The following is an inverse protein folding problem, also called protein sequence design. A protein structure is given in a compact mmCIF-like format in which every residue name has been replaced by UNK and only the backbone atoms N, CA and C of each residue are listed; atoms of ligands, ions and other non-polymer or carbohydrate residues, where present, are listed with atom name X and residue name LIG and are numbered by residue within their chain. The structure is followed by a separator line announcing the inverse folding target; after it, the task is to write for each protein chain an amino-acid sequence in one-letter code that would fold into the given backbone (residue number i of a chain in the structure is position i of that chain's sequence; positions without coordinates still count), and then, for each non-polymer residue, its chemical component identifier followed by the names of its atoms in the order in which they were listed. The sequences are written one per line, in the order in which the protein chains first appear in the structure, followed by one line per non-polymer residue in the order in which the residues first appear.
data_IF_664382470454
#
_entry.id   IF_664382470454
#
_cell.length_a   1.000
_cell.length_b   1.000
_cell.length_c   1.000
_cell.angle_alpha   90.00
_cell.angle_beta   90.00
_cell.angle_gamma   90.00
#
_symmetry.space_group_name_H-M   'P 1'
#
loop_
_entity.id
_entity.type
_entity.pdbx_description
1 polymer ?
#
# COMPACT_ATOMS: atom_id res chain seq x y z
N UNK A 1 -68.44 24.28 -17.51
CA UNK A 1 -67.90 22.71 -17.44
C UNK A 1 -66.40 22.49 -17.97
N UNK A 2 -65.46 22.96 -16.97
CA UNK A 2 -64.19 23.17 -16.70
C UNK A 2 -63.54 22.70 -15.81
N UNK A 3 -64.32 21.89 -15.16
CA UNK A 3 -63.72 21.53 -13.13
C UNK A 3 -63.46 20.11 -13.17
N UNK A 4 -63.25 18.90 -14.10
CA UNK A 4 -63.28 17.28 -14.31
C UNK A 4 -61.88 17.01 -14.16
N UNK A 5 -60.94 18.42 -15.13
CA UNK A 5 -59.86 17.45 -15.81
C UNK A 5 -58.63 17.73 -14.53
N UNK A 6 -58.64 18.55 -13.84
CA UNK A 6 -57.62 19.01 -12.70
C UNK A 6 -57.29 17.80 -11.77
N UNK A 7 -58.48 17.21 -11.13
CA UNK A 7 -58.14 16.01 -10.38
C UNK A 7 -57.75 14.87 -10.88
N UNK A 8 -57.57 14.27 -12.34
CA UNK A 8 -57.26 13.27 -12.76
C UNK A 8 -55.77 13.52 -13.04
N UNK A 9 -55.14 14.84 -13.12
CA UNK A 9 -53.81 14.68 -13.67
C UNK A 9 -52.78 14.80 -12.18
N UNK A 10 -53.22 14.88 -10.94
CA UNK A 10 -52.80 14.81 -10.02
C UNK A 10 -52.36 13.21 -9.24
N UNK A 11 -53.13 12.39 -9.75
CA UNK A 11 -53.25 10.93 -9.35
C UNK A 11 -52.48 10.59 -9.80
N UNK A 12 -52.53 10.60 -11.49
CA UNK A 12 -51.13 10.13 -12.18
C UNK A 12 -50.01 10.20 -11.34
N UNK A 13 -49.34 11.19 -11.04
CA UNK A 13 -48.16 11.66 -10.71
C UNK A 13 -48.05 11.07 -9.46
N UNK A 14 -49.17 10.91 -8.55
CA UNK A 14 -48.73 9.98 -7.33
C UNK A 14 -48.79 8.62 -7.74
N UNK A 15 -49.15 7.89 -8.66
CA UNK A 15 -48.69 6.58 -8.74
C UNK A 15 -47.31 6.52 -9.39
N UNK A 16 -47.08 7.29 -10.33
CA UNK A 16 -45.47 7.04 -10.74
C UNK A 16 -44.44 6.79 -9.97
N UNK A 17 -44.55 7.34 -7.96
CA UNK A 17 -43.74 7.80 -7.11
C UNK A 17 -43.52 6.16 -6.34
N UNK A 18 -45.30 5.76 -6.40
CA UNK A 18 -45.06 3.89 -6.09
C UNK A 18 -44.81 2.72 -6.89
N UNK A 19 -44.68 2.92 -7.85
CA UNK A 19 -43.93 1.58 -8.71
C UNK A 19 -42.03 1.18 -8.46
N UNK A 20 -41.82 1.93 -7.40
CA UNK A 20 -40.15 1.51 -7.11
C UNK A 20 -40.50 0.08 -6.02
N UNK A 21 -40.86 -0.88 -6.02
CA UNK A 21 -41.28 -1.87 -6.04
C UNK A 21 -39.95 -2.21 -4.67
N UNK A 22 -40.50 -2.90 -3.49
CA UNK A 22 -39.30 -3.16 -2.31
C UNK A 22 -38.06 -3.59 -2.83
N UNK A 23 -38.31 -4.48 -3.72
CA UNK A 23 -36.87 -5.32 -4.35
C UNK A 23 -36.22 -4.38 -5.21
N UNK A 24 -36.40 -3.05 -5.75
CA UNK A 24 -35.56 -2.18 -6.99
C UNK A 24 -34.91 -1.40 -5.72
N UNK A 25 -35.46 -0.77 -4.36
CA UNK A 25 -34.72 -0.29 -3.36
C UNK A 25 -33.74 -1.18 -2.49
N UNK A 26 -33.96 -2.49 -2.18
CA UNK A 26 -33.17 -3.38 -2.15
C UNK A 26 -31.74 -3.09 -2.98
N UNK A 27 -31.73 -3.28 -4.21
CA UNK A 27 -31.02 -3.59 -5.35
C UNK A 27 -30.02 -2.79 -5.30
N UNK A 28 -30.61 -1.36 -4.90
CA UNK A 28 -30.02 0.00 -5.13
C UNK A 28 -29.48 0.44 -4.54
N UNK A 29 -29.53 -0.39 -2.84
CA UNK A 29 -28.92 -0.83 -2.03
C UNK A 29 -27.59 -1.18 -2.28
N UNK A 30 -27.63 -2.75 -2.25
CA UNK A 30 -26.74 -3.32 -2.57
C UNK A 30 -25.67 -3.00 -3.30
N UNK A 31 -25.99 -2.29 -4.25
CA UNK A 31 -25.20 -1.73 -5.57
C UNK A 31 -24.53 -0.48 -5.16
N UNK A 32 -25.42 -0.05 -4.19
CA UNK A 32 -24.63 1.21 -3.77
C UNK A 32 -23.14 0.82 -2.53
N UNK A 33 -23.79 -0.55 -1.60
CA UNK A 33 -22.76 -1.19 -1.01
C UNK A 33 -21.70 -1.52 -1.57
N UNK A 34 -21.79 -2.25 -2.75
CA UNK A 34 -20.72 -3.05 -3.63
C UNK A 34 -19.88 -2.12 -4.76
N UNK A 35 -20.37 -0.51 -5.39
CA UNK A 35 -19.45 0.53 -5.54
C UNK A 35 -19.04 1.51 -3.97
N UNK A 36 -19.51 1.24 -3.14
CA UNK A 36 -18.46 2.07 -1.85
C UNK A 36 -17.58 1.02 -1.08
N UNK A 37 -17.82 -0.49 -1.31
CA UNK A 37 -16.94 -1.17 -1.30
C UNK A 37 -15.73 -1.55 -2.18
N UNK A 38 -16.02 -1.54 -3.46
CA UNK A 38 -14.68 -1.54 -4.80
C UNK A 38 -14.19 0.12 -4.24
N UNK A 39 -14.34 1.37 -4.28
CA UNK A 39 -14.45 2.78 -3.84
C UNK A 39 -13.19 2.29 -2.70
N UNK A 40 -13.86 1.78 -1.75
CA UNK A 40 -13.07 1.55 -0.76
C UNK A 40 -11.57 0.86 -0.82
N UNK A 41 -11.67 -0.11 -1.58
CA UNK A 41 -10.89 -1.13 -1.84
C UNK A 41 -9.52 -0.46 -2.84
N UNK A 42 -10.16 0.51 -3.62
CA UNK A 42 -9.53 1.10 -5.15
C UNK A 42 -8.97 1.92 -4.24
N UNK A 43 -9.35 3.18 -3.46
CA UNK A 43 -8.77 4.19 -2.26
C UNK A 43 -7.78 3.67 -1.08
N UNK A 44 -7.81 2.48 -0.67
CA UNK A 44 -6.96 1.65 -0.09
C UNK A 44 -6.33 1.23 -0.82
N UNK A 45 -5.91 0.95 -2.37
CA UNK A 45 -5.44 0.35 -3.03
C UNK A 45 -4.47 1.61 -3.66
N UNK A 46 -5.17 2.78 -4.01
CA UNK A 46 -4.35 3.94 -4.58
C UNK A 46 -4.00 4.66 -3.35
N UNK A 47 -4.48 5.25 -2.42
CA UNK A 47 -3.95 5.89 -1.65
C UNK A 47 -2.88 5.42 -0.01
N UNK A 48 -3.28 3.84 -0.37
CA UNK A 48 -2.43 3.07 1.41
C UNK A 48 -1.17 2.09 0.57
N UNK A 49 -1.74 2.57 -1.03
CA UNK A 49 -0.47 1.74 -1.93
C UNK A 49 -0.08 0.35 -1.84
N UNK A 50 -1.02 -0.50 -0.99
CA UNK A 50 -0.71 -1.76 -0.99
C UNK A 50 -1.74 -2.98 -0.26
N UNK A 51 -2.00 -4.03 -0.79
CA UNK A 51 -2.80 -5.68 0.17
C UNK A 51 -2.04 -5.14 1.35
N UNK A 52 -2.07 -4.71 2.27
CA UNK A 52 -1.63 -5.15 3.72
C UNK A 52 -1.17 -6.32 4.17
N UNK A 53 -1.65 -7.40 3.47
CA UNK A 53 -1.40 -8.69 4.56
C UNK A 53 -1.05 -9.88 3.17
N UNK A 54 0.13 -10.41 2.67
CA UNK A 54 0.62 -11.07 2.16
C UNK A 54 0.98 -12.31 2.77
N UNK A 55 1.02 -13.19 3.63
CA UNK A 55 1.60 -13.90 4.28
C UNK A 55 3.12 -14.70 3.85
N UNK A 56 3.04 -15.02 1.97
CA UNK A 56 4.13 -15.30 2.05
C UNK A 56 5.30 -14.67 1.60
N UNK A 57 5.50 -13.39 1.56
CA UNK A 57 6.55 -12.79 2.10
C UNK A 57 6.95 -12.92 0.16
N UNK A 58 6.16 -12.44 -0.97
CA UNK A 58 7.10 -12.42 -2.37
C UNK A 58 8.06 -11.55 -2.44
N UNK A 59 8.84 -12.14 -2.59
CA UNK A 59 10.47 -11.57 -2.96
C UNK A 59 11.70 -12.64 -1.79
N UNK A 60 10.84 -12.24 -0.62
CA UNK A 60 11.93 -12.97 1.07
C UNK A 60 12.97 -14.18 0.25
N UNK A 61 12.18 -15.44 -0.05
CA UNK A 61 12.57 -16.26 -0.22
C UNK A 61 14.15 -16.10 -1.35
N UNK A 62 13.58 -15.32 -2.83
CA UNK A 62 14.62 -14.78 -3.57
C UNK A 62 15.66 -14.03 -3.21
N UNK A 63 15.29 -13.13 -2.12
CA UNK A 63 16.36 -12.42 -1.50
C UNK A 63 17.40 -13.14 -0.81
N UNK A 64 16.64 -13.72 0.27
CA UNK A 64 17.09 -15.04 1.10
C UNK A 64 18.19 -15.73 0.47
N UNK A 65 18.19 -16.40 -0.61
CA UNK A 65 18.38 -17.23 -1.23
C UNK A 65 19.94 -16.72 -1.79
N UNK A 66 20.11 -15.38 -2.03
CA UNK A 66 21.39 -14.50 -2.30
C UNK A 66 22.11 -13.88 -0.95
N UNK A 67 21.55 -13.64 -0.73
CA UNK A 67 21.65 -12.56 0.78
C UNK A 67 21.41 -13.09 2.20
N UNK A 68 20.98 -13.96 2.29
CA UNK A 68 20.52 -14.74 3.51
C UNK A 68 22.07 -15.02 3.96
N UNK A 69 21.94 -14.84 5.26
CA UNK A 69 22.89 -14.77 6.35
C UNK A 69 22.49 -15.53 7.57
N UNK A 70 22.98 -16.04 8.48
CA UNK A 70 22.66 -16.33 9.66
C UNK A 70 23.23 -15.80 11.01
N UNK A 71 24.12 -14.76 10.84
CA UNK A 71 24.29 -13.61 11.92
C UNK A 71 23.80 -12.15 11.46
N UNK A 72 23.69 -11.53 12.36
CA UNK A 72 23.12 -10.15 11.75
C UNK A 72 23.47 -9.06 13.37
N UNK A 73 22.82 -7.86 13.38
CA UNK A 73 23.33 -7.11 14.44
C UNK A 73 22.22 -6.88 15.62
N UNK A 74 22.98 -6.86 16.53
CA UNK A 74 22.09 -6.95 18.21
C UNK A 74 20.80 -5.79 18.03
N UNK A 75 20.95 -4.90 17.26
CA UNK A 75 20.23 -3.66 17.07
C UNK A 75 19.86 -3.54 15.78
N UNK A 76 18.61 -3.38 15.53
CA UNK A 76 17.59 -3.10 14.62
C UNK A 76 16.25 -2.65 14.86
N UNK A 77 16.08 -1.38 14.30
CA UNK A 77 14.92 -0.75 14.67
C UNK A 77 13.67 -1.63 13.38
N UNK A 78 12.49 -1.62 14.71
CA UNK A 78 11.37 -2.40 13.61
C UNK A 78 10.52 -1.00 12.76
N UNK A 79 10.43 -1.30 11.23
CA UNK A 79 10.08 -0.52 10.51
C UNK A 79 8.88 -1.16 9.94
N UNK A 80 8.33 -0.33 8.86
CA UNK A 80 7.58 -0.90 7.31
C UNK A 80 8.19 -1.00 6.56
N UNK A 81 8.23 -2.08 5.93
CA UNK A 81 9.03 -2.58 4.44
C UNK A 81 8.60 -3.33 3.86
N UNK A 82 8.16 -2.22 2.21
CA UNK A 82 7.76 -3.25 1.71
C UNK A 82 8.25 -3.69 0.46
N UNK A 83 7.77 -5.24 0.34
CA UNK A 83 8.47 -6.09 -0.59
C UNK A 83 7.47 -6.57 -1.58
N UNK A 84 8.13 -6.33 -2.84
CA UNK A 84 6.95 -6.39 -3.92
C UNK A 84 5.68 -5.64 -4.02
N UNK A 85 4.91 -6.81 -3.82
CA UNK A 85 3.38 -6.03 -3.86
C UNK A 85 2.77 -6.05 -2.19
N UNK A 86 3.81 -6.29 -1.55
CA UNK A 86 3.33 -6.30 -0.10
C UNK A 86 3.67 -5.75 0.99
N UNK A 87 3.41 -5.16 2.30
CA UNK A 87 4.21 -4.22 2.92
C UNK A 87 3.89 -5.46 4.30
N UNK A 88 4.93 -5.00 4.78
CA UNK A 88 6.31 -6.13 5.99
C UNK A 88 6.29 -5.24 7.71
N UNK A 89 5.98 -5.71 8.28
CA UNK A 89 7.02 -4.96 9.74
C UNK A 89 8.28 -6.45 9.55
N UNK A 90 9.14 -5.23 9.63
CA UNK A 90 10.63 -6.00 9.62
C UNK A 90 11.58 -5.49 10.64
N UNK A 91 12.65 -5.99 10.94
CA UNK A 91 13.96 -5.29 11.55
C UNK A 91 14.60 -4.93 10.87
N UNK A 92 15.04 -3.49 10.46
CA UNK A 92 15.91 -3.09 9.82
C UNK A 92 17.48 -2.69 10.59
N UNK A 93 18.48 -2.92 10.33
CA UNK A 93 19.50 -2.18 10.92
C UNK A 93 20.40 -1.79 9.70
N UNK A 94 20.94 -0.65 9.56
CA UNK A 94 21.81 0.22 8.51
C UNK A 94 23.40 -0.21 9.51
N UNK A 95 23.93 -0.97 8.64
CA UNK A 95 25.57 -1.10 8.90
C UNK A 95 26.25 -0.40 7.64
N UNK A 96 27.92 -0.43 7.93
CA UNK A 96 29.08 0.14 7.25
C UNK A 96 28.79 -0.27 5.54
N UNK A 97 28.80 -1.81 5.50
CA UNK A 97 28.50 -2.07 4.03
C UNK A 97 27.39 -2.39 3.90
N UNK A 98 26.15 -2.39 4.11
CA UNK A 98 25.05 -2.65 3.72
C UNK A 98 23.96 -2.41 4.91
N UNK A 99 22.84 -3.15 4.08
CA UNK A 99 21.47 -3.00 5.53
C UNK A 99 20.82 -4.29 5.55
N UNK A 100 20.90 -4.64 7.12
CA UNK A 100 19.96 -5.80 7.45
C UNK A 100 19.03 -5.57 7.51
N UNK A 101 18.41 -6.86 7.02
CA UNK A 101 16.76 -6.81 7.21
C UNK A 101 16.48 -8.21 7.90
N UNK A 102 15.63 -8.19 8.82
CA UNK A 102 15.08 -9.56 9.52
C UNK A 102 13.58 -9.35 9.65
N UNK A 103 12.98 -10.58 8.91
CA UNK A 103 11.48 -10.70 8.90
C UNK A 103 10.40 -10.86 10.34
N UNK A 104 11.12 -11.71 11.27
CA UNK A 104 10.78 -12.23 12.36
C UNK A 104 11.73 -12.18 13.40
N UNK A 105 11.57 -12.18 14.63
CA UNK A 105 12.73 -12.53 15.81
C UNK A 105 12.45 -13.99 16.09
N UNK A 106 11.44 -14.59 16.01
CA UNK A 106 11.73 -15.94 15.86
C UNK A 106 11.84 -17.34 15.13
N UNK A 107 12.01 -17.07 13.56
CA UNK A 107 11.94 -18.06 12.20
C UNK A 107 12.34 -17.52 11.55
N UNK A 108 12.76 -16.64 11.20
CA UNK A 108 13.58 -16.18 9.81
C UNK A 108 14.52 -15.48 9.89
N UNK A 109 15.83 -15.90 9.11
CA UNK A 109 16.92 -15.52 9.39
C UNK A 109 17.39 -14.14 9.02
N UNK A 110 18.93 -13.32 8.92
CA UNK A 110 19.06 -12.40 8.48
C UNK A 110 18.94 -12.56 6.63
N UNK A 111 18.60 -10.88 6.24
CA UNK A 111 19.08 -11.04 4.90
C UNK A 111 20.03 -9.59 5.03
N UNK A 112 20.97 -9.71 4.66
CA UNK A 112 22.67 -8.98 4.74
C UNK A 112 22.65 -8.27 2.66
N UNK A 113 22.13 -7.15 2.84
CA UNK A 113 21.34 -6.52 0.90
C UNK A 113 22.93 -5.50 1.01
N UNK A 114 23.97 -5.87 -0.11
CA UNK A 114 25.18 -4.49 0.03
C UNK A 114 24.60 -3.30 -0.65
N UNK A 115 25.16 -2.37 -0.12
CA UNK A 115 24.63 -0.96 -0.79
C UNK A 115 25.08 -0.71 -2.37
N UNK A 116 26.06 -1.62 -2.66
CA UNK A 116 26.63 -1.33 -4.21
C UNK A 116 25.76 -1.96 -4.85
N UNK A 117 24.84 -3.16 -4.66
CA UNK A 117 23.32 -3.96 -5.18
C UNK A 117 22.53 -3.05 -5.29
N UNK A 118 22.39 -2.38 -4.66
CA UNK A 118 20.72 -1.33 -5.12
C UNK A 118 20.88 -0.47 -6.24
N UNK A 119 19.62 -0.16 -6.69
CA UNK A 119 19.47 0.60 -7.62
C UNK A 119 17.93 1.72 -7.26
N UNK A 120 18.16 2.89 -7.75
CA UNK A 120 17.41 3.60 -7.09
C UNK A 120 16.40 3.68 -8.33
N UNK A 121 15.19 3.51 -8.10
CA UNK A 121 14.05 3.62 -8.71
C UNK A 121 13.19 4.80 -8.64
N UNK A 122 13.06 5.13 -7.42
CA UNK A 122 12.11 6.28 -7.34
C UNK A 122 12.47 6.51 -5.64
N UNK A 123 13.25 8.23 -5.91
CA UNK A 123 13.79 9.11 -4.84
C UNK A 123 12.01 8.99 -3.39
N UNK A 124 11.76 9.07 -2.50
CA UNK A 124 11.01 9.79 -1.78
C UNK A 124 10.79 10.84 -1.89
N UNK A 125 9.42 11.55 -1.07
CA UNK A 125 9.09 13.00 -2.06
C UNK A 125 7.88 13.25 -0.80
N UNK A 126 7.61 14.22 -0.20
CA UNK A 126 6.65 14.83 0.41
C UNK A 126 5.64 15.82 -0.84
N UNK A 127 4.30 15.46 -1.02
CA UNK A 127 3.88 16.52 -1.74
C UNK A 127 2.76 16.92 -0.60
N UNK A 128 2.52 17.97 -0.72
CA UNK A 128 1.17 19.03 0.21
C UNK A 128 -0.21 18.84 -0.65
N UNK A 129 -1.25 18.10 -0.40
CA UNK A 129 -2.81 17.83 -1.17
C UNK A 129 -3.21 18.44 -0.48
N UNK A 130 -4.16 19.94 -0.66
CA UNK A 130 -4.75 20.63 0.21
C UNK A 130 -4.64 20.81 1.81
N UNK A 131 -3.36 20.98 2.00
CA UNK A 131 -2.54 21.11 3.22
C UNK A 131 -2.47 20.10 3.69
N UNK A 132 -2.74 18.85 3.24
CA UNK A 132 -2.50 17.65 3.99
C UNK A 132 -1.03 17.16 3.50
N UNK A 133 0.36 16.69 4.09
CA UNK A 133 1.44 17.07 3.68
C UNK A 133 1.25 15.07 3.74
N UNK A 134 1.02 14.56 2.43
CA UNK A 134 1.48 13.36 1.93
C UNK A 134 2.61 12.48 1.31
N UNK A 135 3.29 11.41 2.14
CA UNK A 135 4.74 11.16 1.92
C UNK A 135 4.55 10.04 1.26
N UNK A 136 5.36 9.93 0.04
CA UNK A 136 5.35 9.09 -1.04
C UNK A 136 7.04 8.21 -0.28
N UNK A 137 7.10 6.35 -0.38
CA UNK A 137 8.20 5.89 0.25
C UNK A 137 9.20 5.91 -1.28
N UNK A 138 10.39 5.39 -0.18
CA UNK A 138 11.68 5.42 -1.58
C UNK A 138 11.26 4.21 -2.27
N UNK A 139 11.19 4.04 -3.76
CA UNK A 139 11.31 2.96 -4.14
C UNK A 139 13.18 2.66 -4.41
N UNK A 140 13.48 1.15 -4.27
CA UNK A 140 14.70 0.53 -4.80
C UNK A 140 14.43 -0.54 -5.15
N UNK A 141 15.53 -0.93 -5.98
CA UNK A 141 15.68 -2.73 -6.57
C UNK A 141 16.93 -3.18 -6.88
N UNK A 142 16.50 -4.35 -5.63
CA UNK A 142 17.59 -5.12 -5.78
C UNK A 142 17.99 -6.82 -5.82
N UNK A 143 18.73 -7.67 -6.91
CA UNK A 143 18.33 -8.51 -7.53
C UNK A 143 16.64 -8.74 -7.93
N UNK A 144 16.32 -7.86 -8.57
CA UNK A 144 14.87 -8.25 -9.30
C UNK A 144 13.65 -7.80 -8.51
N UNK A 145 14.08 -7.53 -7.34
CA UNK A 145 13.19 -7.62 -6.08
C UNK A 145 13.06 -6.07 -6.01
N UNK A 146 11.70 -5.33 -6.14
CA UNK A 146 11.42 -4.01 -5.82
C UNK A 146 11.76 -4.19 -4.05
N UNK A 147 12.15 -2.93 -3.43
CA UNK A 147 11.52 -2.87 -1.73
C UNK A 147 11.87 -1.18 -1.63
N UNK A 148 10.74 -0.88 -1.09
CA UNK A 148 9.92 0.38 -0.69
C UNK A 148 10.24 0.80 0.99
N UNK A 149 11.04 1.40 0.99
CA UNK A 149 11.23 1.63 2.47
C UNK A 149 10.47 3.45 2.70
N UNK A 150 10.32 3.38 3.90
CA UNK A 150 9.48 4.72 4.37
C UNK A 150 10.39 5.92 4.35
N UNK A 151 9.96 7.56 4.10
CA UNK A 151 10.86 7.99 4.14
C UNK A 151 12.49 8.28 4.85
N UNK A 152 12.07 8.12 5.99
CA UNK A 152 14.00 8.25 6.68
C UNK A 152 14.69 7.50 6.31
N UNK A 153 13.91 5.68 6.57
CA UNK A 153 15.02 4.76 6.29
C UNK A 153 15.07 5.11 4.68
N UNK A 154 14.32 5.16 3.59
CA UNK A 154 15.16 5.96 2.04
C UNK A 154 16.33 6.40 2.00
N UNK A 155 15.80 8.02 2.84
CA UNK A 155 16.71 8.63 2.93
C UNK A 155 18.34 8.50 3.00
N UNK A 156 18.60 7.65 4.45
CA UNK A 156 19.46 7.03 5.36
C UNK A 156 20.05 6.08 4.37
N UNK A 157 19.35 5.13 3.33
CA UNK A 157 19.80 4.18 2.36
C UNK A 157 20.65 4.86 1.32
N UNK A 158 19.78 6.19 0.40
CA UNK A 158 20.28 7.03 -0.48
C UNK A 158 21.45 7.69 -0.25
N UNK A 159 21.57 8.02 0.97
CA UNK A 159 23.24 8.90 1.84
C UNK A 159 24.26 7.09 1.41
N UNK A 160 23.86 6.41 2.52
CA UNK A 160 24.97 5.04 2.29
C UNK A 160 25.11 4.43 1.28
N UNK A 161 24.49 4.48 0.08
CA UNK A 161 24.56 3.71 -1.34
C UNK A 161 25.17 5.23 -2.01
N UNK A 162 25.34 6.73 -1.34
CA UNK A 162 26.03 7.52 -2.18
C UNK A 162 27.49 7.69 -1.77
N UNK A 163 27.51 6.65 -1.05
CA UNK A 163 29.10 7.56 -0.09
C UNK A 163 29.75 5.45 -0.40
N UNK A 164 29.13 4.21 -0.43
CA UNK A 164 29.83 3.38 -1.05
C UNK A 164 30.35 3.09 -2.18
N UNK A 165 29.42 4.22 -3.04
CA UNK A 165 29.78 4.29 -4.91
C UNK A 165 30.99 5.40 -5.34
N UNK A 166 31.56 5.96 -4.16
CA UNK A 166 33.35 6.83 -4.18
C UNK A 166 34.23 5.70 -3.58
#
# INVERSE_FOLDING_TARGET
MHMREVATMSNVLLYCFSCYSLGQWLLAGLLLLGQGLFFYALFRYVALGRLRINPFRKGWKHLYKRYGTPTGPVLMDLVSVVLGAASYEMYVSFAETGVFLQGSLSAEGFLYLPYHDFTLVAAPKTVTILRFPLQTAGLFRIAEVEISFALPQANELINRMALANQ
#
